data_IF_102444792430
#
_entry.id   IF_102444792430
#
_cell.length_a   1.000
_cell.length_b   1.000
_cell.length_c   1.000
_cell.angle_alpha   90.00
_cell.angle_beta   90.00
_cell.angle_gamma   90.00
#
_symmetry.space_group_name_H-M   'P 1'
#
loop_
_entity.id
_entity.type
_entity.pdbx_description
1 polymer ?
#
# COMPACT_ATOMS: atom_id res chain seq x y z
N UNK A 1 -32.42 28.46 14.63
CA UNK A 1 -31.68 27.16 15.08
C UNK A 1 -31.24 26.33 13.85
N UNK A 2 -31.77 26.61 12.95
CA UNK A 2 -31.28 25.59 11.60
C UNK A 2 -30.04 26.12 10.75
N UNK A 3 -29.68 27.29 11.31
CA UNK A 3 -28.31 27.56 10.70
C UNK A 3 -27.31 26.74 11.15
N UNK A 4 -27.44 26.88 12.72
CA UNK A 4 -26.42 25.78 13.48
C UNK A 4 -26.12 24.51 13.02
N UNK A 5 -27.51 24.02 12.49
CA UNK A 5 -27.61 22.38 11.76
C UNK A 5 -26.89 22.57 10.51
N UNK A 6 -27.55 23.43 9.24
CA UNK A 6 -26.59 23.57 8.36
C UNK A 6 -24.96 24.02 8.54
N UNK A 7 -24.51 24.25 8.92
CA UNK A 7 -23.00 24.41 9.44
C UNK A 7 -22.71 23.14 9.74
N UNK A 8 -23.70 22.38 10.82
CA UNK A 8 -22.75 21.10 11.56
C UNK A 8 -22.85 20.26 10.15
N UNK A 9 -23.63 20.15 9.34
CA UNK A 9 -23.99 19.32 8.80
C UNK A 9 -22.67 19.63 7.28
N UNK A 10 -22.49 20.56 7.29
CA UNK A 10 -21.37 21.10 6.12
C UNK A 10 -20.02 20.59 6.47
N UNK A 11 -20.12 20.81 8.08
CA UNK A 11 -18.16 20.51 8.33
C UNK A 11 -17.95 18.65 8.54
N UNK A 12 -19.35 18.06 9.00
CA UNK A 12 -19.59 16.62 8.93
C UNK A 12 -19.66 16.20 7.38
N UNK A 13 -20.00 16.50 6.66
CA UNK A 13 -19.25 16.05 4.81
C UNK A 13 -18.16 16.47 4.65
N UNK A 14 -17.63 17.53 4.37
CA UNK A 14 -16.19 18.00 4.74
C UNK A 14 -15.04 17.14 5.32
N UNK A 15 -15.63 16.75 6.74
CA UNK A 15 -14.37 15.90 7.41
C UNK A 15 -14.56 14.34 6.56
N UNK A 16 -16.05 13.70 6.19
CA UNK A 16 -15.95 12.62 5.61
C UNK A 16 -15.85 12.44 4.26
N UNK A 17 -15.64 13.49 3.64
CA UNK A 17 -14.99 13.60 2.14
C UNK A 17 -13.11 13.47 2.10
N UNK A 18 -13.01 14.15 2.87
CA UNK A 18 -11.26 14.12 3.33
C UNK A 18 -10.88 12.78 3.70
N UNK A 19 -11.68 12.10 5.12
CA UNK A 19 -11.23 10.54 5.10
C UNK A 19 -11.81 9.59 4.00
N UNK A 20 -12.92 9.92 2.67
CA UNK A 20 -12.50 8.62 1.79
C UNK A 20 -11.77 9.14 0.62
N UNK A 21 -11.33 10.21 0.54
CA UNK A 21 -10.57 10.26 -0.85
C UNK A 21 -8.76 10.32 -0.64
N UNK A 22 -8.60 9.78 0.95
CA UNK A 22 -7.42 9.84 0.68
C UNK A 22 -6.43 8.41 0.74
N UNK A 23 -7.32 7.62 0.57
CA UNK A 23 -6.13 6.16 0.46
C UNK A 23 -5.69 6.29 -0.61
N UNK A 24 -4.28 6.20 -0.61
CA UNK A 24 -3.28 5.71 -2.41
C UNK A 24 -4.08 4.82 -2.55
N UNK A 25 -3.71 4.55 -3.98
CA UNK A 25 -4.04 3.30 -4.66
C UNK A 25 -3.42 2.32 -4.58
N UNK A 26 -2.13 2.35 -4.20
CA UNK A 26 -1.74 1.52 -3.23
C UNK A 26 -2.10 0.60 -2.33
N UNK A 27 -2.64 1.59 -1.25
CA UNK A 27 -3.35 1.26 -0.11
C UNK A 27 -4.62 0.63 0.03
N UNK A 28 -5.40 0.32 -1.26
CA UNK A 28 -7.11 0.14 -0.95
C UNK A 28 -7.03 -1.23 -1.06
N UNK A 29 -5.87 -2.12 -0.88
CA UNK A 29 -5.52 -3.74 -0.06
C UNK A 29 -5.31 -4.04 1.04
N UNK A 30 -5.05 -2.51 1.53
CA UNK A 30 -4.90 -2.59 3.29
C UNK A 30 -5.60 -2.51 3.96
N UNK A 31 -5.40 -3.08 5.29
CA UNK A 31 -6.60 -2.33 6.33
C UNK A 31 -6.19 -1.19 6.50
N UNK A 32 -7.01 0.03 6.90
CA UNK A 32 -6.83 1.31 7.59
C UNK A 32 -5.77 1.48 8.46
N UNK A 33 -5.40 2.28 8.62
CA UNK A 33 -4.28 2.37 9.48
C UNK A 33 -2.66 1.35 9.60
N UNK A 34 -2.95 0.49 8.52
CA UNK A 34 -1.52 -0.32 8.91
C UNK A 34 -0.20 0.93 8.65
N UNK A 35 0.75 0.59 9.25
CA UNK A 35 1.43 1.01 9.63
C UNK A 35 2.86 0.43 8.95
N UNK A 36 3.31 -0.83 8.83
CA UNK A 36 3.94 -2.24 8.40
C UNK A 36 3.67 -3.52 8.65
N UNK A 37 4.35 -4.39 8.48
CA UNK A 37 4.65 -5.71 8.05
C UNK A 37 5.75 -6.09 9.07
N UNK A 38 5.21 -7.74 9.45
CA UNK A 38 6.18 -8.19 10.18
C UNK A 38 6.40 -9.67 9.55
N UNK A 39 7.55 -9.81 9.43
CA UNK A 39 8.75 -10.98 8.66
C UNK A 39 8.97 -11.83 9.59
N UNK A 40 8.92 -12.76 10.36
CA UNK A 40 9.58 -13.56 11.45
C UNK A 40 9.48 -12.28 12.52
N UNK A 41 11.08 -12.40 13.05
CA UNK A 41 11.56 -11.19 13.81
C UNK A 41 11.63 -9.94 13.88
N UNK A 42 11.44 -9.58 12.41
CA UNK A 42 11.76 -8.03 11.42
C UNK A 42 10.42 -7.68 11.54
N UNK A 43 10.50 -6.36 11.80
CA UNK A 43 9.03 -4.99 11.32
C UNK A 43 9.66 -4.32 10.18
N UNK A 44 9.12 -4.22 9.15
CA UNK A 44 8.93 -3.51 8.04
C UNK A 44 7.91 -2.47 8.09
N UNK A 45 8.47 -1.03 8.31
CA UNK A 45 7.51 -0.09 8.17
C UNK A 45 6.56 0.35 6.74
N UNK A 46 5.73 0.83 6.87
CA UNK A 46 4.91 1.34 6.08
C UNK A 46 5.54 1.84 4.46
N UNK A 47 6.63 2.84 5.20
CA UNK A 47 7.15 3.41 4.25
C UNK A 47 8.24 3.16 3.54
N UNK A 48 8.80 2.15 4.46
CA UNK A 48 9.92 1.08 3.74
C UNK A 48 9.54 -0.16 2.84
N UNK A 49 8.18 -0.38 2.68
CA UNK A 49 7.74 -1.27 2.14
C UNK A 49 7.53 -0.25 0.84
N UNK A 50 6.43 1.03 0.54
CA UNK A 50 6.40 1.66 -0.14
C UNK A 50 7.60 1.94 -1.54
N UNK A 51 8.80 2.39 -0.31
CA UNK A 51 9.85 2.35 -1.34
C UNK A 51 10.69 0.96 -2.21
N UNK A 52 10.37 -0.37 -1.29
CA UNK A 52 10.66 -1.37 -2.15
C UNK A 52 9.75 -1.52 -3.68
N UNK A 53 8.30 -1.38 -3.51
CA UNK A 53 7.20 -1.43 -4.29
C UNK A 53 7.74 -0.26 -5.68
N UNK A 54 8.47 1.14 -4.83
CA UNK A 54 8.56 1.50 -6.36
C UNK A 54 9.94 1.21 -6.73
N UNK A 55 10.72 0.76 -5.98
CA UNK A 55 11.99 0.24 -6.99
C UNK A 55 11.58 -1.28 -8.07
N UNK A 56 10.89 -1.96 -7.11
CA UNK A 56 10.25 -3.06 -8.00
C UNK A 56 9.67 -2.89 -9.52
N UNK A 57 8.40 -1.20 -9.21
CA UNK A 57 8.40 -0.62 -10.13
C UNK A 57 9.20 -0.17 -11.37
N UNK A 58 9.99 0.60 -10.93
CA UNK A 58 10.80 1.14 -11.82
C UNK A 58 11.62 -0.01 -12.04
N UNK A 59 11.75 -1.47 -11.97
CA UNK A 59 12.69 -2.60 -12.41
C UNK A 59 12.04 -2.90 -13.51
N UNK A 60 10.40 -3.31 -13.47
CA UNK A 60 9.93 -4.05 -14.23
C UNK A 60 9.51 -2.83 -15.36
N UNK A 61 9.43 -1.73 -15.19
CA UNK A 61 9.07 -1.16 -16.60
C UNK A 61 10.37 -0.83 -17.44
N UNK A 62 11.22 -0.08 -16.51
CA UNK A 62 12.25 0.64 -17.59
C UNK A 62 13.74 0.08 -17.59
N UNK A 63 13.66 -1.48 -16.89
CA UNK A 63 15.17 -2.06 -16.88
C UNK A 63 15.27 -3.34 -18.02
N UNK A 64 16.25 -3.25 -18.77
CA UNK A 64 16.41 -3.84 -20.22
C UNK A 64 16.99 -5.28 -20.11
N UNK A 65 17.05 -5.62 -18.49
CA UNK A 65 18.11 -7.10 -18.37
C UNK A 65 17.23 -8.16 -17.36
N UNK A 66 17.72 -8.89 -17.81
CA UNK A 66 17.37 -10.49 -17.03
C UNK A 66 17.27 -10.92 -15.61
N UNK A 67 16.59 -9.99 -14.53
CA UNK A 67 16.54 -9.96 -13.42
C UNK A 67 16.07 -11.22 -13.16
N UNK A 68 16.51 -11.12 -11.77
CA UNK A 68 15.84 -12.64 -11.01
C UNK A 68 14.23 -12.13 -10.74
N UNK A 69 14.21 -10.70 -10.10
CA UNK A 69 12.86 -9.82 -9.72
C UNK A 69 12.31 -8.55 -10.64
N UNK A 70 11.69 -8.16 -10.49
CA UNK A 70 9.98 -8.79 -9.92
C UNK A 70 9.93 -9.95 -10.39
N UNK A 71 9.52 -10.86 -10.29
CA UNK A 71 9.02 -12.19 -10.50
C UNK A 71 7.62 -12.51 -10.54
N UNK A 72 7.00 -13.26 -10.86
CA UNK A 72 5.30 -13.54 -11.08
C UNK A 72 5.54 -14.62 -9.79
N UNK A 73 4.48 -13.93 -8.66
CA UNK A 73 4.10 -14.80 -7.74
C UNK A 73 3.29 -16.26 -7.29
N UNK A 74 4.12 -17.09 -7.03
CA UNK A 74 2.84 -18.51 -7.96
C UNK A 74 2.01 -18.72 -6.56
N UNK A 75 1.89 -18.48 -5.56
CA UNK A 75 1.01 -18.98 -4.52
C UNK A 75 -0.27 -18.14 -4.35
N UNK A 76 -0.62 -17.54 -5.48
CA UNK A 76 -1.99 -17.05 -5.46
C UNK A 76 -3.05 -17.12 -4.68
N UNK A 77 -3.01 -18.54 -3.77
CA UNK A 77 -3.98 -19.17 -3.13
C UNK A 77 -3.96 -18.29 -1.72
N UNK A 78 -2.95 -17.77 -1.16
CA UNK A 78 -2.35 -16.91 0.01
C UNK A 78 -3.57 -15.92 -0.10
N UNK A 79 -3.47 -14.94 -1.38
CA UNK A 79 -4.49 -13.98 -1.14
C UNK A 79 -5.30 -13.81 -1.90
N UNK A 80 -6.46 -13.98 -1.45
CA UNK A 80 -7.81 -14.33 -2.23
C UNK A 80 -8.28 -12.85 -3.05
N UNK A 81 -6.69 -13.27 -3.62
CA UNK A 81 -7.28 -11.59 -5.06
C UNK A 81 -7.40 -12.28 -6.48
N UNK A 82 -8.48 -12.56 -6.74
CA UNK A 82 -8.80 -12.84 -8.07
C UNK A 82 -8.78 -11.43 -8.69
N UNK A 83 -8.30 -11.16 -10.34
CA UNK A 83 -6.99 -11.77 -11.04
C UNK A 83 -6.20 -10.86 -11.32
N UNK A 84 -5.72 -10.40 -10.15
CA UNK A 84 -4.33 -9.45 -10.43
C UNK A 84 -3.38 -10.23 -10.65
N UNK A 85 -2.71 -9.62 -11.25
CA UNK A 85 -1.08 -10.28 -11.90
C UNK A 85 -0.10 -9.84 -10.98
N UNK A 86 0.46 -10.98 -9.62
CA UNK A 86 1.21 -10.81 -8.79
C UNK A 86 2.81 -11.14 -8.61
N UNK A 87 3.06 -10.34 -8.67
CA UNK A 87 4.96 -9.91 -8.49
C UNK A 87 5.50 -9.68 -7.60
N UNK A 88 6.36 -10.81 -7.33
CA UNK A 88 7.12 -10.97 -5.95
C UNK A 88 8.95 -9.76 -6.20
N UNK A 89 8.86 -9.22 -5.24
CA UNK A 89 10.20 -8.67 -4.87
C UNK A 89 11.23 -8.46 -3.17
N UNK A 90 12.10 -9.03 -3.01
CA UNK A 90 12.77 -9.04 -2.29
C UNK A 90 12.64 -7.79 -1.52
N UNK A 91 12.31 -7.97 -0.07
CA UNK A 91 12.60 -6.58 0.81
C UNK A 91 13.73 -6.66 1.68
N UNK A 92 14.67 -6.26 1.32
CA UNK A 92 15.52 -6.20 2.87
C UNK A 92 15.52 -5.10 3.69
N UNK A 93 16.52 -6.23 5.05
CA UNK A 93 16.18 -5.30 5.95
C UNK A 93 17.26 -4.28 6.32
N UNK A 94 16.87 -2.69 6.06
CA UNK A 94 17.48 -2.07 6.42
C UNK A 94 17.84 -2.22 7.66
N UNK A 95 19.01 -2.53 8.92
CA UNK A 95 19.68 -1.92 9.97
C UNK A 95 19.29 -0.68 10.01
N UNK A 96 18.04 0.22 10.54
CA UNK A 96 17.97 1.32 11.41
C UNK A 96 18.44 1.17 12.55
N UNK A 97 19.94 1.79 12.43
CA UNK A 97 20.37 2.04 13.68
C UNK A 97 20.70 3.20 13.97
#
# INVERSE_FOLDING_TARGET
MWIKFGVLLTIFGFIHQIKCEDISYSDIYLPAGTNGFVCQLNFYPIEHVREAVERAFRSFFFEKLYRKFPKLFEDTQLFDVKPDILLSWPILFREIF
#
